data_IF_154083405059
#
_entry.id   IF_154083405059
#
_cell.length_a   1.000
_cell.length_b   1.000
_cell.length_c   1.000
_cell.angle_alpha   90.00
_cell.angle_beta   90.00
_cell.angle_gamma   90.00
#
_symmetry.space_group_name_H-M   'P 1'
#
loop_
_entity.id
_entity.type
_entity.pdbx_description
1 polymer ?
#
# COMPACT_ATOMS: atom_id res chain seq x y z
N UNK A 1 -5.46 -2.50 -12.17
CA UNK A 1 -4.16 -2.99 -11.24
C UNK A 1 -4.56 -3.27 -9.64
N UNK A 2 -4.04 -4.45 -9.17
CA UNK A 2 -3.84 -5.26 -7.68
C UNK A 2 -3.23 -4.70 -7.08
N UNK A 3 -3.20 -5.10 -6.22
CA UNK A 3 -2.36 -4.67 -4.78
C UNK A 3 -0.99 -5.06 -5.38
N UNK A 4 -0.62 -6.44 -6.40
CA UNK A 4 0.70 -6.77 -6.49
C UNK A 4 1.23 -5.87 -7.35
N UNK A 5 0.39 -5.08 -8.35
CA UNK A 5 0.97 -4.85 -9.51
C UNK A 5 1.22 -3.41 -8.81
N UNK A 6 0.48 -2.86 -7.99
CA UNK A 6 1.34 -1.66 -7.13
C UNK A 6 2.54 -1.43 -6.25
N UNK A 7 2.69 -2.86 -5.51
CA UNK A 7 3.75 -3.06 -5.08
C UNK A 7 5.40 -2.75 -5.86
N UNK A 8 4.74 -3.63 -7.16
CA UNK A 8 5.81 -3.65 -7.96
C UNK A 8 6.07 -2.51 -8.62
N UNK A 9 5.40 -1.55 -9.20
CA UNK A 9 5.41 -0.26 -9.49
C UNK A 9 6.41 0.58 -7.99
N UNK A 10 5.55 0.35 -6.87
CA UNK A 10 6.25 1.00 -5.54
C UNK A 10 7.76 0.59 -5.94
N UNK A 11 8.07 -0.29 -5.54
CA UNK A 11 9.35 -1.20 -5.56
C UNK A 11 10.23 -0.51 -7.08
N UNK A 12 10.33 -0.48 -8.05
CA UNK A 12 10.91 -0.49 -8.78
C UNK A 12 10.97 1.35 -9.31
N UNK A 13 9.95 1.99 -8.85
CA UNK A 13 9.26 3.39 -9.13
C UNK A 13 10.37 4.52 -7.54
N UNK A 14 10.80 5.61 -8.26
CA UNK A 14 10.82 6.58 -7.23
C UNK A 14 9.62 7.54 -6.85
N UNK A 15 9.03 7.21 -5.94
CA UNK A 15 7.73 7.86 -5.66
C UNK A 15 8.28 8.29 -4.18
N UNK A 16 7.90 9.58 -4.23
CA UNK A 16 8.03 10.39 -2.60
C UNK A 16 7.11 9.95 -1.34
N UNK A 17 6.07 9.52 -2.21
CA UNK A 17 4.89 8.71 -0.91
C UNK A 17 3.89 7.91 -1.69
N UNK A 18 3.94 6.91 -1.12
CA UNK A 18 2.60 6.20 -1.10
C UNK A 18 1.78 5.93 -0.71
N UNK A 19 0.28 6.40 -1.05
CA UNK A 19 -1.34 6.25 0.12
C UNK A 19 -1.64 4.53 -0.62
N UNK A 20 -1.53 4.09 0.72
CA UNK A 20 -2.34 2.44 0.40
C UNK A 20 -3.26 2.38 1.34
N UNK A 21 -4.25 2.07 0.56
CA UNK A 21 -5.70 1.07 1.00
C UNK A 21 -5.00 -0.29 2.56
N UNK A 22 -6.03 0.21 3.21
CA UNK A 22 -5.74 -1.31 4.11
C UNK A 22 -6.09 -2.33 3.52
N UNK A 23 -7.65 -2.08 2.69
CA UNK A 23 -8.76 -3.10 2.27
C UNK A 23 -8.04 -3.64 0.87
N UNK A 24 -7.67 -3.99 0.38
CA UNK A 24 -7.35 -4.26 -0.65
C UNK A 24 -7.66 -5.43 -1.75
N UNK A 25 -8.48 -5.61 -3.07
CA UNK A 25 -8.90 -6.79 -2.88
C UNK A 25 -7.61 -7.88 -3.14
N UNK A 26 -7.98 -9.18 -2.62
CA UNK A 26 -7.47 -9.87 -3.02
C UNK A 26 -6.11 -10.08 -1.67
N UNK A 27 -5.38 -9.06 -0.93
CA UNK A 27 -4.07 -8.48 -0.05
C UNK A 27 -4.54 -7.93 1.09
N UNK A 28 -4.10 -7.95 1.83
CA UNK A 28 -4.47 -7.03 2.97
C UNK A 28 -3.16 -5.77 2.56
N UNK A 29 -3.20 -4.88 2.78
CA UNK A 29 -2.70 -3.47 2.80
C UNK A 29 -1.39 -3.42 3.46
N UNK A 30 -1.01 -4.24 4.71
CA UNK A 30 -0.49 -4.27 5.62
C UNK A 30 0.72 -5.51 5.42
N UNK A 31 0.00 -6.49 4.45
CA UNK A 31 1.31 -7.43 4.01
C UNK A 31 2.30 -6.42 2.82
N UNK A 32 1.61 -5.58 1.97
CA UNK A 32 1.97 -5.29 0.85
C UNK A 32 2.73 -3.95 1.28
N UNK A 33 2.68 -3.23 2.36
CA UNK A 33 3.36 -2.68 3.68
C UNK A 33 4.80 -3.32 3.60
N UNK A 34 4.74 -4.25 4.16
CA UNK A 34 5.74 -5.59 4.81
C UNK A 34 7.19 -5.36 3.98
N UNK A 35 6.23 -5.97 2.64
CA UNK A 35 7.31 -6.39 1.75
C UNK A 35 7.80 -5.30 1.17
N UNK A 36 7.08 -4.12 1.06
CA UNK A 36 7.95 -2.75 0.16
C UNK A 36 8.53 -2.56 1.52
N UNK A 37 8.63 -2.68 2.67
CA UNK A 37 9.77 -2.30 3.64
C UNK A 37 10.96 -3.26 3.62
N UNK A 38 10.93 -4.57 2.64
CA UNK A 38 12.40 -5.04 2.44
C UNK A 38 12.77 -4.36 1.43
N UNK A 39 12.75 -3.07 0.74
CA UNK A 39 13.16 -2.89 -0.51
C UNK A 39 13.33 -1.37 -0.44
N UNK A 40 12.28 -0.83 -0.02
CA UNK A 40 12.30 0.82 -0.25
C UNK A 40 11.80 1.32 1.30
N UNK A 41 12.49 2.55 1.41
CA UNK A 41 11.68 3.40 2.98
C UNK A 41 10.45 4.47 2.47
N UNK A 42 10.77 4.27 1.38
CA UNK A 42 9.24 5.28 0.98
C UNK A 42 7.93 5.54 1.57
N UNK A 43 7.81 6.94 2.38
CA UNK A 43 6.37 6.94 3.39
C UNK A 43 5.15 6.35 2.62
N UNK A 44 4.46 5.74 3.62
CA UNK A 44 3.60 5.28 3.02
C UNK A 44 2.41 5.64 4.30
N UNK A 45 1.22 6.77 3.69
CA UNK A 45 0.08 6.73 4.32
C UNK A 45 -1.21 6.23 4.19
N UNK A 46 -1.68 5.31 5.18
CA UNK A 46 -2.85 4.40 4.41
C UNK A 46 -4.04 5.19 4.55
N UNK A 47 -4.48 5.05 4.34
CA UNK A 47 -6.03 5.17 3.06
C UNK A 47 -6.84 3.99 4.05
N UNK A 48 -7.84 4.74 5.34
CA UNK A 48 -8.51 3.63 6.24
C UNK A 48 -10.20 4.51 6.15
N UNK A 49 -11.08 3.64 5.19
CA UNK A 49 -12.79 3.65 5.41
C UNK A 49 -12.93 3.48 6.56
N UNK A 50 -13.18 4.66 7.36
CA UNK A 50 -13.99 4.24 8.72
C UNK A 50 -15.13 4.77 8.24
N UNK A 51 -16.03 3.40 8.20
CA UNK A 51 -17.06 3.13 8.21
C UNK A 51 -17.73 3.51 9.62
N UNK A 52 -17.82 5.03 9.94
CA UNK A 52 -18.82 5.58 10.89
C UNK A 52 -19.98 6.20 10.41
N UNK A 53 -21.05 5.17 10.36
CA UNK A 53 -22.62 5.78 10.37
C UNK A 53 -23.11 4.62 10.56
N UNK A 54 -23.44 4.42 11.64
CA UNK A 54 -24.63 3.73 12.61
C UNK A 54 -25.37 4.54 13.61
#
# INVERSE_FOLDING_TARGET
STGRDGLHHAIDGDYDLVILDVMLPGMNGWEVLKELREHKDTPVLFLTARDEVE
#
